data_IF_329634184562
#
_entry.id   IF_329634184562
#
_cell.length_a   1.000
_cell.length_b   1.000
_cell.length_c   1.000
_cell.angle_alpha   90.00
_cell.angle_beta   90.00
_cell.angle_gamma   90.00
#
_symmetry.space_group_name_H-M   'P 1'
#
loop_
_entity.id
_entity.type
_entity.pdbx_description
1 polymer ?
#
# COMPACT_ATOMS: atom_id res chain seq x y z
N UNK A 1 -15.42 -3.47 10.62
CA UNK A 1 -14.27 -3.81 11.44
C UNK A 1 -13.99 -5.29 11.22
N UNK A 2 -12.86 -5.85 11.61
CA UNK A 2 -12.06 -6.75 11.10
C UNK A 2 -11.39 -7.87 12.21
N UNK A 3 -11.92 -9.09 11.60
CA UNK A 3 -11.00 -10.09 13.07
C UNK A 3 -10.14 -10.82 12.16
N UNK A 4 -8.82 -10.77 12.84
CA UNK A 4 -7.16 -10.95 12.35
C UNK A 4 -6.66 -11.72 13.22
N UNK A 5 -6.12 -12.69 12.73
CA UNK A 5 -5.14 -13.63 13.09
C UNK A 5 -3.65 -13.99 12.89
N UNK A 6 -2.85 -13.94 13.23
CA UNK A 6 -1.40 -13.53 13.25
C UNK A 6 -0.85 -14.82 13.82
N UNK A 7 -0.16 -15.70 12.72
CA UNK A 7 1.09 -17.12 13.42
C UNK A 7 2.37 -16.96 12.50
N UNK A 8 3.57 -17.06 13.76
CA UNK A 8 4.61 -16.73 13.07
C UNK A 8 5.00 -18.62 13.34
N UNK A 9 5.61 -18.82 12.09
CA UNK A 9 6.32 -20.39 12.10
C UNK A 9 7.98 -19.90 11.78
N UNK A 10 8.50 -20.85 12.87
CA UNK A 10 9.88 -20.82 13.06
C UNK A 10 10.24 -21.82 11.77
N UNK A 11 11.30 -21.09 10.92
CA UNK A 11 11.05 -22.34 9.47
C UNK A 11 13.04 -22.39 9.38
N UNK A 12 13.36 -22.47 10.35
CA UNK A 12 15.05 -22.18 10.89
C UNK A 12 15.58 -21.18 10.67
N UNK A 13 15.63 -20.62 10.03
CA UNK A 13 16.96 -19.30 9.71
C UNK A 13 15.37 -18.18 9.31
N UNK A 14 14.82 -18.59 8.92
CA UNK A 14 13.28 -17.80 8.24
C UNK A 14 12.19 -17.48 9.25
N UNK A 15 11.68 -16.47 9.35
CA UNK A 15 10.80 -16.00 10.15
C UNK A 15 9.54 -16.46 8.98
N UNK A 16 8.91 -16.94 9.01
CA UNK A 16 7.37 -17.31 8.35
C UNK A 16 6.06 -17.29 8.91
N UNK A 17 5.36 -15.92 9.03
CA UNK A 17 3.92 -15.29 9.28
C UNK A 17 2.99 -15.64 8.43
N UNK A 18 1.86 -16.42 8.66
CA UNK A 18 0.82 -16.50 7.85
C UNK A 18 -0.64 -15.52 9.00
N UNK A 19 -0.79 -14.72 7.77
CA UNK A 19 -1.83 -13.85 8.24
C UNK A 19 -3.61 -13.94 7.47
N UNK A 20 -4.52 -14.33 8.38
CA UNK A 20 -5.79 -14.14 7.71
C UNK A 20 -6.20 -13.23 8.78
N UNK A 21 -7.75 -12.75 7.95
CA UNK A 21 -8.80 -11.69 8.48
C UNK A 21 -10.09 -11.82 7.73
N UNK A 22 -11.12 -11.61 8.82
CA UNK A 22 -12.13 -11.84 8.19
C UNK A 22 -12.75 -9.92 8.11
N UNK A 23 -12.83 -9.64 6.91
CA UNK A 23 -13.46 -8.15 6.92
C UNK A 23 -14.46 -7.86 6.48
N UNK A 24 -15.21 -7.03 7.20
CA UNK A 24 -16.74 -6.31 6.54
C UNK A 24 -16.46 -6.69 5.51
N UNK A 25 -18.04 -6.34 4.53
CA UNK A 25 -17.67 -6.91 3.21
C UNK A 25 -17.39 -5.69 2.33
N UNK A 26 -17.53 -4.90 3.01
CA UNK A 26 -17.46 -2.99 1.86
C UNK A 26 -15.81 -2.53 2.04
N UNK A 27 -14.84 -3.36 2.49
CA UNK A 27 -13.30 -2.80 2.59
C UNK A 27 -13.17 -2.42 1.23
N UNK A 28 -13.28 -2.61 0.03
CA UNK A 28 -13.11 -2.26 -1.43
C UNK A 28 -14.35 -1.03 -2.27
N UNK A 29 -15.17 -1.14 -1.34
CA UNK A 29 -16.15 0.24 -1.66
C UNK A 29 -15.43 1.64 -1.42
N UNK A 30 -14.89 2.68 -2.19
CA UNK A 30 -14.42 3.83 -2.10
C UNK A 30 -15.83 4.88 -1.24
N UNK A 31 -15.55 5.47 -0.19
CA UNK A 31 -16.15 6.41 0.18
C UNK A 31 -16.46 7.43 -1.70
N UNK A 32 -17.76 6.99 -1.96
CA UNK A 32 -18.30 8.01 -2.42
C UNK A 32 -18.19 9.18 -1.84
N UNK A 33 -18.02 10.63 -1.00
CA UNK A 33 -18.26 11.32 -1.13
C UNK A 33 -19.12 12.23 -1.87
N UNK A 34 -20.57 11.56 -2.03
CA UNK A 34 -21.25 12.52 -2.66
C UNK A 34 -21.45 13.81 -1.86
N UNK A 35 -20.92 14.86 -2.21
CA UNK A 35 -21.69 15.95 -2.27
C UNK A 35 -22.88 16.29 -3.18
N UNK A 36 -24.55 15.86 -2.66
CA UNK A 36 -24.88 15.78 -2.83
C UNK A 36 -26.06 17.32 -2.13
N UNK A 37 -25.82 18.43 -2.62
CA UNK A 37 -26.38 19.75 -2.01
C UNK A 37 -27.86 19.63 -3.36
N UNK A 38 -28.93 19.35 -2.63
CA UNK A 38 -30.10 19.76 -2.57
C UNK A 38 -31.38 19.23 -2.33
N UNK A 39 -32.42 19.61 -1.97
CA UNK A 39 -33.53 18.79 -0.75
C UNK A 39 -34.36 17.92 -1.78
N UNK A 40 -34.77 17.09 -1.13
CA UNK A 40 -35.99 16.56 -0.50
C UNK A 40 -37.64 16.84 -1.23
N UNK A 41 -37.74 16.41 -2.13
CA UNK A 41 -39.67 15.57 -2.65
C UNK A 41 -40.05 14.43 -2.90
N UNK A 42 -40.06 13.75 -1.65
CA UNK A 42 -41.36 12.62 -1.61
C UNK A 42 -41.89 12.08 -2.98
N UNK A 43 -41.10 10.71 -2.86
CA UNK A 43 -41.96 9.64 -3.50
C UNK A 43 -41.85 8.54 -2.62
N UNK A 44 -42.78 8.47 -1.32
CA UNK A 44 -42.73 7.13 -0.60
C UNK A 44 -44.29 6.76 -1.11
N UNK A 45 -44.15 5.36 -1.84
CA UNK A 45 -45.20 4.87 -2.22
C UNK A 45 -44.53 3.45 -2.65
N UNK A 46 -45.00 1.97 -2.25
CA UNK A 46 -44.89 0.99 -2.89
C UNK A 46 -43.50 0.13 -3.19
N UNK A 47 -42.87 -0.34 -2.23
CA UNK A 47 -41.51 -1.23 -2.00
C UNK A 47 -41.38 -1.91 -0.71
N UNK A 48 -42.45 -1.69 0.15
CA UNK A 48 -42.16 -2.53 1.39
C UNK A 48 -42.93 -3.67 1.45
N UNK A 49 -42.27 -4.80 0.48
CA UNK A 49 -42.56 -6.28 0.38
C UNK A 49 -41.41 -6.67 1.14
N UNK A 50 -40.97 -7.39 2.66
CA UNK A 50 -41.15 -8.73 2.59
C UNK A 50 -39.78 -9.11 2.18
N UNK A 51 -38.60 -9.22 3.00
CA UNK A 51 -38.09 -10.82 3.51
C UNK A 51 -36.39 -10.14 3.26
N UNK A 52 -35.85 -10.28 4.57
CA UNK A 52 -34.44 -10.30 4.67
C UNK A 52 -33.65 -9.03 4.43
N UNK A 53 -33.15 -8.43 6.00
CA UNK A 53 -32.05 -7.12 5.60
C UNK A 53 -31.01 -7.97 4.97
N UNK A 54 -30.82 -7.10 3.98
CA UNK A 54 -29.60 -7.67 3.06
C UNK A 54 -27.82 -7.95 3.84
N UNK A 55 -27.89 -9.44 3.56
CA UNK A 55 -26.89 -9.93 4.53
C UNK A 55 -25.14 -9.44 3.64
N UNK A 56 -24.79 -8.90 4.61
CA UNK A 56 -23.35 -8.58 4.20
C UNK A 56 -22.80 -9.51 4.01
N UNK A 57 -22.25 -9.90 3.04
CA UNK A 57 -21.09 -11.03 2.44
C UNK A 57 -19.76 -10.60 3.16
N UNK A 58 -19.12 -11.19 4.69
CA UNK A 58 -17.52 -11.05 4.61
C UNK A 58 -16.54 -11.19 3.27
N UNK A 59 -15.83 -9.69 3.43
CA UNK A 59 -14.83 -9.98 2.65
C UNK A 59 -13.35 -10.91 3.47
N UNK A 60 -12.67 -11.45 2.67
CA UNK A 60 -11.39 -12.14 3.40
C UNK A 60 -10.26 -11.51 2.81
N UNK A 61 -9.12 -11.44 3.71
CA UNK A 61 -7.39 -11.33 3.58
C UNK A 61 -7.02 -12.68 3.79
N UNK A 62 -5.66 -12.80 3.26
CA UNK A 62 -5.02 -13.80 3.43
C UNK A 62 -3.30 -13.45 3.25
N UNK A 63 -2.28 -12.97 3.99
CA UNK A 63 -0.97 -12.80 3.68
C UNK A 63 0.26 -14.00 4.14
N UNK A 64 0.80 -14.42 3.08
CA UNK A 64 2.31 -14.91 3.87
C UNK A 64 3.42 -13.85 3.69
N UNK A 65 4.50 -13.97 4.64
CA UNK A 65 5.45 -13.09 4.96
C UNK A 65 6.91 -14.31 5.00
N UNK A 66 7.80 -14.02 4.87
CA UNK A 66 9.00 -15.02 5.00
C UNK A 66 9.75 -13.81 4.79
N UNK A 67 10.37 -13.59 6.32
CA UNK A 67 11.62 -13.04 6.40
C UNK A 67 13.03 -13.66 7.05
N UNK A 68 14.36 -13.07 6.72
CA UNK A 68 15.42 -13.63 7.13
C UNK A 68 16.88 -13.15 6.94
N UNK A 69 17.97 -13.45 7.84
CA UNK A 69 19.10 -12.98 7.39
C UNK A 69 19.59 -14.18 6.38
N UNK A 70 20.34 -13.15 5.01
CA UNK A 70 21.21 -13.80 4.47
C UNK A 70 22.48 -13.96 4.37
N UNK A 71 22.95 -13.04 4.87
CA UNK A 71 24.03 -13.03 5.73
C UNK A 71 23.92 -12.20 6.89
N UNK A 72 24.98 -11.52 7.78
CA UNK A 72 25.44 -11.29 8.83
C UNK A 72 24.92 -9.52 8.19
N UNK A 73 24.77 -9.22 7.00
CA UNK A 73 24.68 -8.19 6.86
C UNK A 73 23.84 -7.36 5.59
N UNK A 74 23.02 -8.61 5.43
CA UNK A 74 21.86 -8.59 4.79
C UNK A 74 21.00 -9.55 4.75
N UNK A 75 19.86 -8.41 5.21
CA UNK A 75 18.38 -9.16 5.05
C UNK A 75 17.32 -8.95 4.13
N UNK A 76 16.39 -9.97 4.15
CA UNK A 76 15.40 -10.54 2.93
C UNK A 76 14.11 -10.73 3.30
N UNK A 77 13.14 -9.90 2.88
CA UNK A 77 11.49 -10.13 3.38
C UNK A 77 10.65 -10.25 1.84
N UNK A 78 10.10 -11.09 1.97
CA UNK A 78 9.59 -11.36 0.66
C UNK A 78 7.69 -11.98 1.13
N UNK A 79 7.23 -11.18 0.62
CA UNK A 79 5.31 -11.59 0.72
C UNK A 79 4.27 -11.72 0.00
N UNK A 80 3.55 -12.25 -0.01
CA UNK A 80 2.46 -12.45 -1.03
C UNK A 80 0.79 -12.12 -0.19
N UNK A 81 0.07 -11.60 -1.07
CA UNK A 81 -1.49 -11.93 -0.05
C UNK A 81 -2.27 -11.65 -1.16
N UNK A 82 -3.57 -12.05 -0.65
CA UNK A 82 -4.83 -11.52 -1.59
C UNK A 82 -5.69 -11.29 -0.50
N UNK A 83 -6.51 -10.23 -1.15
CA UNK A 83 -7.71 -9.41 -0.74
C UNK A 83 -9.26 -9.84 -1.33
N UNK A 84 -10.23 -10.34 -0.81
CA UNK A 84 -11.37 -10.71 -1.35
C UNK A 84 -12.71 -9.79 -0.56
N UNK A 85 -13.20 -8.71 -1.25
CA UNK A 85 -14.53 -7.86 -0.82
C UNK A 85 -15.38 -7.18 -1.45
N UNK A 86 -16.44 -7.47 -1.56
CA UNK A 86 -17.61 -6.46 -2.50
C UNK A 86 -16.68 -4.78 -2.31
N UNK A 87 -17.28 -4.43 -3.81
CA UNK A 87 -16.53 -2.88 -3.50
C UNK A 87 -17.98 -2.32 -4.41
N UNK A 88 -18.95 -2.87 -4.93
CA UNK A 88 -20.07 -2.37 -5.37
C UNK A 88 -21.21 -2.89 -4.45
N UNK A 89 -22.10 -1.93 -3.57
CA UNK A 89 -23.11 -2.79 -2.22
C UNK A 89 -24.66 -2.82 -3.39
N UNK A 90 -24.90 -1.77 -4.34
CA UNK A 90 -25.75 -2.09 -4.98
C UNK A 90 -26.03 -3.10 -5.56
N UNK A 91 -25.00 -3.77 -6.89
CA UNK A 91 -24.65 -4.88 -7.99
C UNK A 91 -24.38 -5.95 -6.79
N UNK A 92 -23.52 -5.95 -5.70
CA UNK A 92 -22.92 -6.60 -5.14
C UNK A 92 -21.88 -7.38 -5.96
N UNK A 93 -21.11 -6.43 -6.83
CA UNK A 93 -19.94 -6.96 -7.21
C UNK A 93 -18.62 -7.02 -6.24
N UNK A 94 -17.74 -8.51 -6.79
CA UNK A 94 -16.48 -8.01 -6.19
C UNK A 94 -15.53 -8.16 -6.69
N UNK A 95 -14.56 -7.75 -5.88
CA UNK A 95 -12.92 -7.55 -6.45
C UNK A 95 -12.57 -8.87 -5.42
N UNK A 96 -11.56 -8.76 -6.35
CA UNK A 96 -10.29 -9.40 -5.72
C UNK A 96 -8.69 -8.76 -6.08
N UNK A 97 -8.09 -8.33 -4.80
CA UNK A 97 -6.42 -7.66 -5.02
C UNK A 97 -5.43 -8.80 -4.75
N UNK A 98 -4.72 -9.12 -5.69
CA UNK A 98 -3.29 -10.01 -5.15
C UNK A 98 -2.47 -9.59 -5.27
N UNK A 99 -1.28 -9.11 -4.31
CA UNK A 99 -0.07 -8.86 -3.88
C UNK A 99 1.04 -9.52 -4.25
N UNK A 100 2.25 -8.90 -4.72
CA UNK A 100 3.11 -9.51 -4.25
C UNK A 100 4.32 -8.38 -3.83
N UNK A 101 5.17 -8.70 -2.83
CA UNK A 101 6.44 -7.87 -2.21
C UNK A 101 7.28 -8.37 -1.95
N UNK A 102 8.18 -7.25 -1.98
CA UNK A 102 10.02 -8.01 -1.65
C UNK A 102 11.17 -6.65 -0.78
N UNK A 103 11.65 -7.02 0.13
CA UNK A 103 12.19 -5.77 0.89
C UNK A 103 13.47 -6.25 0.88
N UNK A 104 14.68 -6.06 0.41
CA UNK A 104 16.32 -6.07 0.87
C UNK A 104 16.55 -5.04 1.57
N UNK A 105 17.46 -5.51 2.50
CA UNK A 105 18.26 -4.52 3.21
C UNK A 105 20.03 -5.17 3.19
N UNK A 106 20.71 -4.22 2.92
CA UNK A 106 22.47 -4.42 2.85
C UNK A 106 22.94 -3.34 3.87
N UNK A 107 23.45 -3.77 5.00
CA UNK A 107 24.00 -2.69 5.55
C UNK A 107 25.40 -3.41 5.88
N UNK A 108 26.35 -2.95 5.29
CA UNK A 108 27.90 -3.59 5.00
C UNK A 108 29.20 -2.86 6.13
N UNK A 109 28.38 -1.94 6.98
CA UNK A 109 28.82 -1.30 7.55
C UNK A 109 28.04 -0.37 8.74
N UNK A 110 28.52 0.17 9.92
CA UNK A 110 27.56 1.33 10.66
C UNK A 110 26.87 2.45 9.33
N UNK A 111 27.84 2.98 8.53
CA UNK A 111 27.61 4.21 8.10
C UNK A 111 26.88 4.44 6.71
N UNK A 112 26.59 3.05 6.33
CA UNK A 112 26.67 2.63 4.45
C UNK A 112 25.15 1.80 4.96
N UNK A 113 23.91 2.02 4.00
CA UNK A 113 22.81 1.02 4.26
C UNK A 113 22.42 0.89 2.94
N UNK A 114 22.32 -0.07 2.17
CA UNK A 114 21.31 -0.24 1.07
C UNK A 114 19.73 -0.91 0.97
N UNK A 115 18.96 -0.06 1.28
CA UNK A 115 17.29 -0.68 1.09
C UNK A 115 16.68 -0.69 -0.65
N UNK A 116 16.42 -1.91 -0.93
CA UNK A 116 15.52 -1.76 -2.14
C UNK A 116 14.20 -2.34 -2.04
N UNK A 117 13.28 -1.87 -2.24
CA UNK A 117 11.79 -2.58 -1.88
C UNK A 117 10.79 -2.57 -3.08
N UNK A 118 9.62 -3.51 -3.15
CA UNK A 118 9.09 -3.06 -4.14
C UNK A 118 7.42 -4.29 -4.04
N UNK A 119 6.88 -3.68 -4.84
CA UNK A 119 5.50 -4.15 -4.97
C UNK A 119 5.05 -4.24 -6.22
N UNK A 120 3.84 -5.00 -6.09
CA UNK A 120 3.04 -5.45 -7.40
C UNK A 120 1.48 -6.02 -7.25
N UNK A 121 1.08 -4.97 -6.99
CA UNK A 121 -0.47 -5.26 -7.31
C UNK A 121 -1.29 -5.48 -8.35
N UNK A 122 -2.36 -6.75 -8.16
CA UNK A 122 -3.47 -6.70 -9.36
C UNK A 122 -4.36 -7.01 -9.01
N UNK A 123 -5.53 -6.34 -9.47
CA UNK A 123 -6.76 -5.55 -9.07
C UNK A 123 -7.80 -6.92 -9.98
N UNK A 124 -8.69 -7.73 -9.85
CA UNK A 124 -9.77 -7.89 -10.70
C UNK A 124 -11.35 -8.11 -10.11
N UNK A 125 -11.95 -7.41 -11.01
CA UNK A 125 -13.01 -6.82 -10.27
C UNK A 125 -14.49 -7.62 -11.16
N UNK A 126 -15.60 -8.07 -10.45
CA UNK A 126 -16.31 -8.12 -11.55
C UNK A 126 -17.15 -6.73 -12.07
N UNK A 127 -18.08 -6.78 -12.67
CA UNK A 127 -18.80 -5.66 -13.79
C UNK A 127 -20.11 -6.34 -13.90
N UNK A 128 -21.00 -5.75 -13.75
CA UNK A 128 -22.86 -5.79 -14.03
C UNK A 128 -22.96 -6.78 -15.41
N UNK A 129 -22.44 -6.11 -16.55
CA UNK A 129 -23.08 -6.43 -17.92
C UNK A 129 -21.28 -6.52 -18.21
N UNK A 130 -20.78 -7.77 -18.72
CA UNK A 130 -19.66 -8.30 -19.23
C UNK A 130 -18.72 -8.51 -18.78
N UNK A 131 -17.11 -9.00 -18.78
CA UNK A 131 -16.30 -9.38 -18.49
C UNK A 131 -15.24 -8.37 -17.38
N UNK A 132 -14.97 -9.45 -16.77
CA UNK A 132 -14.51 -9.40 -15.48
C UNK A 132 -13.04 -7.57 -15.97
N UNK A 133 -12.55 -6.80 -14.94
CA UNK A 133 -12.07 -5.56 -15.58
C UNK A 133 -11.00 -6.11 -14.67
N UNK A 134 -9.60 -5.85 -15.09
CA UNK A 134 -8.32 -6.13 -14.40
C UNK A 134 -7.18 -5.03 -13.93
N UNK A 135 -7.00 -3.94 -13.35
CA UNK A 135 -5.74 -3.72 -13.19
C UNK A 135 -4.72 -3.65 -12.34
N UNK A 136 -4.01 -3.29 -12.37
CA UNK A 136 -2.25 -3.21 -12.03
C UNK A 136 -1.72 -1.90 -11.41
N UNK A 137 -0.84 -2.33 -10.58
CA UNK A 137 -0.45 -1.12 -9.64
C UNK A 137 1.40 -1.72 -9.66
N UNK A 138 2.18 -0.97 -9.34
CA UNK A 138 3.60 -1.42 -8.86
C UNK A 138 4.29 -0.20 -8.26
N UNK A 139 5.47 -0.64 -7.42
CA UNK A 139 6.44 0.55 -7.02
C UNK A 139 7.79 -0.71 -6.87
N UNK A 140 8.95 0.46 -7.32
CA UNK A 140 10.41 -0.21 -6.73
C UNK A 140 10.64 1.42 -5.96
N UNK A 141 11.16 0.74 -5.06
CA UNK A 141 12.07 1.73 -3.91
C UNK A 141 13.67 1.58 -3.84
N UNK A 142 14.45 2.56 -3.83
CA UNK A 142 15.61 2.49 -4.28
C UNK A 142 16.36 3.70 -2.97
N UNK A 143 16.59 3.61 -1.73
CA UNK A 143 17.36 3.84 -0.91
C UNK A 143 18.78 3.74 -0.62
N UNK A 144 20.14 4.66 -0.51
CA UNK A 144 21.09 4.26 -0.51
C UNK A 144 21.62 5.40 0.47
N UNK A 145 22.03 5.38 1.91
CA UNK A 145 22.89 5.72 2.81
C UNK A 145 24.24 5.49 2.40
N UNK A 146 24.89 6.68 2.04
CA UNK A 146 26.47 6.81 2.19
C UNK A 146 27.64 7.15 3.04
N UNK A 147 26.91 8.06 3.80
CA UNK A 147 27.65 8.13 5.14
C UNK A 147 26.18 8.03 6.65
N UNK A 148 26.46 8.05 7.48
CA UNK A 148 25.63 7.89 8.77
C UNK A 148 24.78 8.90 8.75
N UNK A 149 24.78 10.27 8.05
CA UNK A 149 24.10 11.74 7.90
C UNK A 149 23.41 11.87 6.49
N UNK A 150 23.90 11.15 5.38
CA UNK A 150 23.31 11.12 4.71
C UNK A 150 22.90 10.40 3.44
N UNK A 151 21.86 10.52 2.76
CA UNK A 151 21.32 9.13 2.02
C UNK A 151 20.52 10.00 0.80
N UNK A 152 20.46 9.14 -0.65
CA UNK A 152 19.79 9.43 -1.70
C UNK A 152 19.35 7.46 -2.00
N UNK A 153 18.10 8.39 -2.92
CA UNK A 153 17.24 7.69 -2.90
C UNK A 153 15.93 7.74 -3.97
N UNK A 154 15.79 7.41 -4.94
CA UNK A 154 14.79 7.06 -5.97
C UNK A 154 13.56 6.06 -5.68
N UNK A 155 12.47 6.51 -6.44
CA UNK A 155 11.29 5.84 -6.65
C UNK A 155 10.50 5.69 -7.95
N UNK A 156 10.02 4.22 -8.16
CA UNK A 156 9.30 4.57 -9.84
C UNK A 156 7.87 3.81 -9.17
N UNK A 157 6.74 4.82 -9.59
CA UNK A 157 5.72 4.25 -9.27
C UNK A 157 4.84 4.33 -10.95
N UNK A 158 4.01 2.65 -10.92
CA UNK A 158 3.28 2.89 -12.20
C UNK A 158 1.75 2.16 -11.20
N UNK A 159 0.60 2.95 -11.60
CA UNK A 159 -0.65 2.57 -11.57
C UNK A 159 -2.01 2.70 -12.96
N UNK A 160 -1.92 1.62 -12.77
CA UNK A 160 -3.53 1.48 -14.02
C UNK A 160 -4.93 1.92 -13.37
N UNK A 161 -5.48 2.73 -14.19
CA UNK A 161 -7.35 2.71 -14.01
C UNK A 161 -7.95 1.63 -13.43
N UNK A 162 -8.61 1.93 -12.49
CA UNK A 162 -9.43 0.42 -12.41
C UNK A 162 -10.78 0.55 -13.44
N UNK A 163 -11.02 1.54 -13.89
CA UNK A 163 -11.92 1.68 -15.14
C UNK A 163 -11.74 1.60 -16.70
N UNK A 164 -10.36 2.17 -16.77
CA UNK A 164 -10.00 1.62 -18.07
C UNK A 164 -8.57 1.16 -18.06
N UNK A 165 -8.26 0.31 -18.92
CA UNK A 165 -6.86 -0.03 -19.21
C UNK A 165 -5.83 0.47 -19.83
N UNK A 166 -6.32 1.46 -20.34
CA UNK A 166 -5.43 2.36 -21.32
C UNK A 166 -5.13 3.38 -20.63
N UNK A 167 -5.34 3.48 -19.69
CA UNK A 167 -4.94 4.65 -18.73
C UNK A 167 -4.08 4.23 -17.55
N UNK A 168 -3.18 5.31 -17.74
CA UNK A 168 -2.16 4.84 -16.74
C UNK A 168 -1.55 6.20 -15.91
N UNK A 169 -0.92 6.10 -14.83
CA UNK A 169 0.07 7.17 -14.69
C UNK A 169 1.34 6.61 -13.86
N UNK A 170 2.28 7.08 -14.45
CA UNK A 170 3.57 6.66 -14.00
C UNK A 170 4.55 8.30 -13.50
N UNK A 171 4.93 7.81 -12.35
CA UNK A 171 5.81 8.53 -11.75
C UNK A 171 7.45 8.22 -11.25
N UNK A 172 8.07 8.89 -11.48
CA UNK A 172 9.51 8.92 -11.30
C UNK A 172 10.20 9.66 -10.39
N UNK A 173 10.18 9.45 -8.75
CA UNK A 173 11.03 10.29 -7.67
C UNK A 173 12.38 10.52 -7.46
N UNK A 174 13.01 11.15 -7.41
CA UNK A 174 14.40 11.85 -6.92
C UNK A 174 14.27 12.15 -5.47
N UNK A 175 15.29 11.57 -4.45
CA UNK A 175 15.56 12.23 -3.29
C UNK A 175 17.00 12.54 -2.59
N UNK A 176 17.32 13.24 -1.94
CA UNK A 176 18.43 13.47 -1.23
C UNK A 176 18.43 14.12 0.56
N UNK A 177 18.65 13.36 0.99
CA UNK A 177 18.40 14.05 2.63
C UNK A 177 19.78 13.83 3.50
N UNK A 178 18.90 14.94 4.49
CA UNK A 178 20.53 15.19 5.58
C UNK A 178 20.05 14.70 6.76
N UNK A 179 20.63 13.91 7.80
CA UNK A 179 20.00 13.83 8.88
C UNK A 179 20.98 14.60 10.32
N UNK A 180 20.99 15.59 10.47
CA UNK A 180 21.48 16.49 11.28
C UNK A 180 22.08 16.09 12.39
N UNK A 181 21.21 15.24 13.73
CA UNK A 181 21.05 14.73 14.89
C UNK A 181 20.62 13.22 14.38
N UNK A 182 21.36 12.49 14.88
CA UNK A 182 21.23 10.65 14.55
C UNK A 182 19.61 10.45 15.21
N UNK A 183 18.97 9.86 14.26
CA UNK A 183 17.56 9.02 14.77
C UNK A 183 16.74 9.79 15.37
N UNK A 184 16.66 11.49 15.01
CA UNK A 184 15.62 12.51 15.75
C UNK A 184 15.08 13.22 14.42
N UNK A 185 16.29 13.68 13.15
CA UNK A 185 15.55 14.61 12.32
C UNK A 185 16.12 14.12 11.05
N UNK A 186 15.56 14.59 10.28
CA UNK A 186 15.94 14.27 8.85
C UNK A 186 15.01 15.69 8.22
N UNK A 187 15.73 16.19 7.13
CA UNK A 187 15.82 16.74 5.86
C UNK A 187 15.91 16.25 4.52
N UNK A 188 15.39 16.47 3.79
CA UNK A 188 15.18 15.77 2.70
C UNK A 188 14.36 16.45 1.53
N UNK A 189 14.82 16.58 0.46
CA UNK A 189 14.39 17.54 -0.69
C UNK A 189 13.90 16.21 -1.67
N UNK A 190 12.79 16.60 -2.37
CA UNK A 190 12.36 14.89 -2.61
C UNK A 190 11.42 15.70 -3.91
N UNK A 191 12.26 15.18 -5.47
CA UNK A 191 11.52 15.76 -7.31
C UNK A 191 10.88 14.78 -7.30
N UNK A 192 9.59 15.12 -7.98
CA UNK A 192 8.91 13.83 -8.65
C UNK A 192 8.67 14.37 -10.26
N UNK A 193 8.81 13.43 -10.91
CA UNK A 193 8.18 13.56 -12.36
C UNK A 193 7.09 12.45 -12.79
N UNK A 194 5.96 13.27 -12.90
CA UNK A 194 5.16 12.59 -13.26
C UNK A 194 4.35 12.51 -14.47
N UNK A 195 4.31 11.74 -15.01
CA UNK A 195 3.33 11.44 -16.00
C UNK A 195 1.65 11.02 -15.98
N UNK A 196 0.84 11.97 -16.09
CA UNK A 196 -0.33 11.41 -15.87
C UNK A 196 -0.88 10.66 -17.12
N UNK A 197 -2.45 9.89 -16.88
CA UNK A 197 -2.97 9.86 -17.95
C UNK A 197 -3.70 10.56 -19.35
N UNK A 198 -3.83 11.63 -18.73
CA UNK A 198 -4.21 12.85 -19.56
C UNK A 198 -3.51 14.08 -19.36
N UNK A 199 -2.82 14.69 -20.72
CA UNK A 199 -2.14 16.19 -20.20
C UNK A 199 -0.56 15.74 -20.20
N UNK A 200 0.14 16.57 -19.91
CA UNK A 200 1.28 16.64 -20.01
C UNK A 200 2.11 16.45 -18.84
N UNK A 201 3.28 15.73 -18.88
CA UNK A 201 4.02 15.55 -17.44
C UNK A 201 4.47 16.61 -16.77
N UNK A 202 4.49 16.38 -15.33
CA UNK A 202 4.99 17.78 -14.48
C UNK A 202 6.20 17.65 -13.45
N UNK A 203 6.53 18.61 -12.99
CA UNK A 203 7.51 18.34 -12.27
C UNK A 203 6.96 18.77 -10.70
N UNK A 204 6.74 17.85 -9.88
CA UNK A 204 7.06 18.26 -8.47
C UNK A 204 8.24 18.74 -7.41
N UNK A 205 8.16 19.56 -6.16
CA UNK A 205 9.50 19.54 -5.71
C UNK A 205 9.32 19.88 -3.90
N UNK A 206 8.78 18.52 -3.15
CA UNK A 206 8.58 18.53 -1.82
C UNK A 206 10.13 19.01 -0.82
N UNK A 207 10.11 20.00 -0.51
CA UNK A 207 10.64 19.80 1.03
C UNK A 207 10.50 19.17 2.31
N UNK A 208 10.89 18.28 2.54
CA UNK A 208 10.36 17.07 3.78
C UNK A 208 11.14 17.59 5.04
N UNK A 209 10.77 17.90 6.16
CA UNK A 209 11.60 17.57 7.52
C UNK A 209 10.64 16.90 8.29
N UNK A 210 11.05 15.85 8.84
CA UNK A 210 10.88 14.82 10.12
C UNK A 210 11.42 15.28 10.92
N UNK A 211 10.82 14.96 12.11
CA UNK A 211 11.08 15.61 13.56
C UNK A 211 10.82 14.12 14.67
N UNK A 212 11.14 13.32 15.11
CA UNK A 212 10.72 12.29 16.18
C UNK A 212 11.63 12.52 17.15
N UNK A 213 10.89 12.49 18.21
CA UNK A 213 11.02 11.94 20.20
C UNK A 213 10.52 11.31 20.41
N UNK A 214 11.32 9.87 20.39
CA UNK A 214 10.71 8.57 21.34
C UNK A 214 11.51 8.55 23.14
N UNK A 215 10.64 8.36 24.03
CA UNK A 215 11.33 7.98 25.13
C UNK A 215 12.36 7.48 25.02
N UNK A 216 13.70 8.02 25.55
CA UNK A 216 14.54 7.81 25.65
C UNK A 216 14.91 7.24 26.72
N UNK A 217 15.95 5.48 26.79
CA UNK A 217 15.88 4.91 28.06
C UNK A 217 16.92 6.11 28.93
N UNK A 218 17.03 6.20 29.83
CA UNK A 218 18.17 7.11 30.72
C UNK A 218 20.00 6.29 30.31
N UNK A 219 20.53 6.82 29.86
CA UNK A 219 21.75 6.14 30.06
C UNK A 219 22.40 6.68 31.27
N UNK A 220 22.76 5.35 31.77
CA UNK A 220 23.10 5.03 33.38
C UNK A 220 24.60 5.57 32.97
N UNK A 221 25.17 6.91 33.52
CA UNK A 221 26.35 6.61 32.96
C UNK A 221 27.00 6.52 34.45
#
# INVERSE_FOLDING_TARGET
>A
MAIRASFALPTGKLNTEVMAAVLRGEVLAGEEEEITEEPLEITKSVAALEGEEPRIKPGFFGRITTSGSLSESAELTAGVSVVTSEYDRDERLRARVFGIDAKYKWKPNRNSALTVEGEYLNNRREVLEGEAVSSSGAYAYLDYRFRQKYNVGTMFEYAQDANDNDANVTRVTGFIGFAPIEETTLIRIVGDWTTPNEGDGFWTATPQFVFSLGPHQPHNF
#
